data_IF_246681081269
#
_entry.id   IF_246681081269
#
_cell.length_a   1.000
_cell.length_b   1.000
_cell.length_c   1.000
_cell.angle_alpha   90.00
_cell.angle_beta   90.00
_cell.angle_gamma   90.00
#
_symmetry.space_group_name_H-M   'P 1'
#
loop_
_entity.id
_entity.type
_entity.pdbx_description
1 polymer ?
#
# COMPACT_ATOMS: atom_id res chain seq x y z
N UNK A 1 -9.34 -7.84 3.21
CA UNK A 1 -8.57 -6.41 3.90
C UNK A 1 -8.01 -6.56 2.65
N UNK A 2 -8.16 -4.78 2.57
CA UNK A 2 -7.25 -3.81 1.26
C UNK A 2 -6.90 -3.10 2.39
N UNK A 3 -5.28 -3.00 1.79
CA UNK A 3 -4.63 -1.72 1.93
C UNK A 3 -4.57 -0.47 1.06
N UNK A 4 -4.66 0.52 1.67
CA UNK A 4 -4.81 1.78 1.19
C UNK A 4 -3.34 2.30 1.34
N UNK A 5 -2.57 2.95 0.80
CA UNK A 5 -1.16 3.81 0.52
C UNK A 5 -1.52 5.09 0.10
N UNK A 6 -1.34 6.00 0.86
CA UNK A 6 -1.24 7.27 0.42
C UNK A 6 -0.27 7.82 0.69
N UNK A 7 0.85 8.06 -0.73
CA UNK A 7 2.29 8.92 -0.54
C UNK A 7 2.41 10.22 -0.75
N UNK A 8 0.69 10.78 -1.41
CA UNK A 8 0.86 12.13 -2.69
C UNK A 8 1.91 13.37 -1.34
N UNK A 9 2.32 12.92 -0.05
CA UNK A 9 3.08 14.22 0.47
C UNK A 9 4.18 13.64 0.61
N UNK A 10 5.37 14.36 0.61
CA UNK A 10 6.69 14.21 0.21
C UNK A 10 6.79 13.51 1.80
N UNK A 11 6.64 14.22 2.85
CA UNK A 11 6.90 13.69 4.03
C UNK A 11 6.22 13.06 5.09
N UNK A 12 4.79 12.82 4.53
CA UNK A 12 3.70 12.41 5.48
C UNK A 12 3.40 11.03 4.10
N UNK A 13 3.65 9.85 5.27
CA UNK A 13 3.36 8.52 4.35
C UNK A 13 1.73 7.77 5.52
N UNK A 14 0.67 8.06 4.58
CA UNK A 14 -0.75 7.49 5.30
C UNK A 14 -1.07 6.22 5.06
N UNK A 15 -1.50 5.19 5.94
CA UNK A 15 -1.96 3.85 5.15
C UNK A 15 -3.08 3.94 6.41
N UNK A 16 -4.00 2.98 5.29
CA UNK A 16 -5.38 2.31 5.73
C UNK A 16 -5.62 0.83 5.68
N UNK A 17 -5.97 0.19 6.53
CA UNK A 17 -6.32 -1.15 6.55
C UNK A 17 -8.09 -0.78 6.36
N UNK A 18 -8.92 -1.39 5.19
CA UNK A 18 -9.94 -1.32 5.01
C UNK A 18 -10.76 -3.06 4.69
N UNK A 19 -11.95 -3.09 5.45
CA UNK A 19 -12.62 -4.31 5.38
C UNK A 19 -14.15 -3.68 4.35
N UNK A 20 -13.58 -4.25 3.33
CA UNK A 20 -15.26 -3.63 2.31
C UNK A 20 -15.47 -2.36 2.21
N UNK A 21 -16.30 -1.81 2.59
CA UNK A 21 -16.09 -0.02 2.88
C UNK A 21 -15.93 0.88 4.36
N UNK A 22 -15.41 -0.61 5.27
CA UNK A 22 -14.86 0.71 6.27
C UNK A 22 -13.66 0.24 6.29
N UNK A 23 -13.45 1.59 7.36
CA UNK A 23 -11.72 1.88 7.47
C UNK A 23 -11.72 1.24 9.11
N UNK A 24 -10.80 0.19 9.06
CA UNK A 24 -10.73 -0.66 10.33
C UNK A 24 -9.54 -0.05 11.10
N UNK A 25 -7.94 0.51 10.37
CA UNK A 25 -7.57 0.78 11.08
C UNK A 25 -6.83 1.87 9.94
N UNK A 26 -6.21 3.08 11.08
CA UNK A 26 -5.13 4.10 9.56
C UNK A 26 -3.98 4.22 10.85
N UNK A 27 -2.81 4.38 10.17
CA UNK A 27 -1.44 5.07 10.76
C UNK A 27 -1.12 5.92 9.61
N UNK A 28 -0.10 6.93 10.11
CA UNK A 28 0.44 7.63 9.40
C UNK A 28 1.89 8.04 10.38
N UNK A 29 2.64 8.68 9.39
CA UNK A 29 4.26 8.83 9.81
C UNK A 29 4.72 10.23 9.15
N UNK A 30 5.19 11.05 10.07
CA UNK A 30 6.06 12.20 9.14
C UNK A 30 6.99 11.87 9.54
N UNK A 31 8.10 12.19 8.27
CA UNK A 31 9.38 11.54 7.96
C UNK A 31 9.77 12.58 7.08
N UNK A 32 11.29 13.14 7.05
CA UNK A 32 11.92 13.87 6.30
C UNK A 32 12.52 12.95 5.33
N UNK A 33 12.33 11.62 5.44
CA UNK A 33 12.70 10.76 4.25
C UNK A 33 11.60 9.96 3.17
N UNK A 34 10.23 10.59 3.93
CA UNK A 34 8.98 9.79 3.24
C UNK A 34 8.70 8.47 3.13
N UNK A 35 8.75 8.17 1.47
CA UNK A 35 7.99 6.72 1.55
C UNK A 35 9.19 5.75 2.20
N UNK A 36 10.62 5.91 2.57
CA UNK A 36 11.26 4.93 3.17
C UNK A 36 10.72 4.36 4.26
N UNK A 37 9.79 4.84 4.96
CA UNK A 37 9.28 4.41 5.74
C UNK A 37 7.76 3.37 5.78
N UNK A 38 7.85 3.34 4.79
CA UNK A 38 6.46 2.91 4.13
C UNK A 38 6.54 1.63 4.56
N UNK A 39 7.42 1.05 4.10
CA UNK A 39 7.44 -0.83 3.87
C UNK A 39 7.60 -1.26 6.16
N UNK A 40 8.62 -0.73 6.42
CA UNK A 40 7.98 -0.71 7.97
C UNK A 40 6.77 -0.22 9.05
N UNK A 41 5.86 0.63 8.16
CA UNK A 41 4.76 1.02 9.06
C UNK A 41 3.75 0.36 7.87
N UNK A 42 3.77 -0.59 7.17
CA UNK A 42 3.11 -1.55 6.45
C UNK A 42 2.87 -2.76 7.41
N UNK A 43 4.13 -3.22 8.26
CA UNK A 43 4.76 -3.98 8.80
C UNK A 43 3.82 -3.88 10.69
N UNK A 44 4.37 -2.83 10.48
CA UNK A 44 3.44 -2.43 11.59
C UNK A 44 1.84 -1.93 11.82
N UNK A 45 1.01 -1.87 10.94
CA UNK A 45 0.15 -1.90 10.66
C UNK A 45 -0.44 -3.15 10.97
N UNK A 46 -0.41 -4.24 9.78
CA UNK A 46 -0.55 -5.59 10.19
C UNK A 46 -0.22 -6.19 11.70
N UNK A 47 1.01 -6.00 12.19
CA UNK A 47 1.02 -6.10 13.47
C UNK A 47 -0.10 -5.91 14.17
N UNK A 48 -0.64 -4.77 14.22
CA UNK A 48 -1.09 -4.23 15.34
C UNK A 48 -2.75 -4.64 15.22
N UNK A 49 -2.99 -5.21 13.65
CA UNK A 49 -4.69 -5.67 13.33
C UNK A 49 -4.33 -6.90 13.96
N UNK A 50 -3.08 -7.81 14.14
CA UNK A 50 -2.73 -9.08 14.28
C UNK A 50 -2.84 -9.92 12.81
N UNK A 51 -2.98 -9.52 11.68
CA UNK A 51 -2.44 -9.81 10.47
C UNK A 51 -1.26 -10.21 9.78
N UNK A 52 -1.43 -10.90 8.89
CA UNK A 52 -0.58 -11.46 7.77
C UNK A 52 -0.32 -10.54 6.86
N UNK A 53 0.87 -10.40 6.08
CA UNK A 53 0.30 -9.92 4.13
C UNK A 53 -0.22 -10.91 3.56
N UNK A 54 -0.68 -12.12 3.69
CA UNK A 54 -1.37 -13.23 3.24
C UNK A 54 -2.39 -12.95 3.03
N UNK A 55 -2.80 -12.07 4.71
CA UNK A 55 -4.66 -11.79 4.83
C UNK A 55 -5.26 -10.59 3.47
N UNK A 56 -4.23 -9.75 2.95
CA UNK A 56 -4.50 -8.74 2.22
C UNK A 56 -5.46 -9.85 1.05
N UNK A 57 -6.38 -8.95 0.38
CA UNK A 57 -6.84 -9.60 -0.54
C UNK A 57 -7.17 -8.06 -1.91
N UNK A 58 -6.46 -7.34 -1.59
CA UNK A 58 -6.16 -6.27 -2.18
C UNK A 58 -5.32 -5.09 -1.70
N UNK A 59 -4.43 -4.58 -2.54
CA UNK A 59 -4.06 -2.61 -2.46
C UNK A 59 -4.60 -1.72 -3.32
N UNK A 60 -4.44 -0.74 -3.00
CA UNK A 60 -4.86 0.66 -3.07
C UNK A 60 -3.79 1.82 -3.07
N UNK A 61 -3.20 2.22 -4.06
CA UNK A 61 -2.85 3.72 -3.83
C UNK A 61 -3.29 4.75 -4.56
N UNK A 62 -2.73 5.72 -4.25
CA UNK A 62 -3.22 7.37 -4.44
C UNK A 62 -2.60 7.41 -5.57
N UNK A 63 -3.21 7.84 -7.08
CA UNK A 63 -2.44 7.73 -8.21
C UNK A 63 -2.19 9.24 -8.48
N UNK A 64 -2.47 10.48 -7.54
CA UNK A 64 -2.31 11.80 -7.69
C UNK A 64 -3.45 12.71 -7.58
N UNK A 65 -3.36 14.33 -7.57
CA UNK A 65 -1.78 14.98 -7.79
C UNK A 65 -1.44 14.97 -6.62
N UNK A 66 -0.07 15.01 -6.68
CA UNK A 66 0.80 14.80 -5.32
C UNK A 66 2.71 14.58 -5.60
N UNK A 67 3.15 14.35 -4.39
CA UNK A 67 4.86 14.45 -4.52
C UNK A 67 5.06 13.28 -5.69
N UNK A 68 5.71 13.49 -6.66
CA UNK A 68 6.20 12.77 -7.90
C UNK A 68 7.03 11.46 -7.54
N UNK A 69 7.99 11.50 -6.48
CA UNK A 69 8.90 10.82 -5.69
C UNK A 69 8.00 9.70 -5.29
N UNK A 70 7.13 10.39 -4.14
CA UNK A 70 6.31 9.39 -2.92
C UNK A 70 5.23 8.70 -3.97
N UNK A 71 4.70 9.41 -4.47
CA UNK A 71 3.71 8.33 -5.37
C UNK A 71 4.07 7.43 -6.17
N UNK A 72 5.70 7.77 -6.89
CA UNK A 72 6.42 6.28 -7.48
C UNK A 72 6.41 5.15 -6.83
N UNK A 73 6.99 5.67 -5.48
CA UNK A 73 7.15 5.17 -4.74
C UNK A 73 6.11 4.28 -3.83
N UNK A 74 5.42 4.53 -3.75
CA UNK A 74 3.95 4.16 -2.86
C UNK A 74 3.13 2.67 -4.18
N UNK A 75 3.43 3.11 -5.66
CA UNK A 75 2.99 2.11 -7.05
C UNK A 75 3.72 1.39 -6.79
N UNK A 76 5.13 1.56 -6.74
CA UNK A 76 6.24 0.18 -6.79
C UNK A 76 5.79 -0.61 -5.77
N UNK A 77 5.63 0.14 -4.67
CA UNK A 77 5.78 -1.08 -3.32
C UNK A 77 4.54 -2.07 -3.64
N UNK A 78 3.41 -1.37 -3.92
CA UNK A 78 1.93 -1.60 -4.05
C UNK A 78 1.90 -3.28 -5.05
N UNK A 79 2.64 -2.50 -6.44
CA UNK A 79 3.00 -3.57 -7.18
C UNK A 79 3.63 -4.68 -7.02
N UNK A 80 5.05 -4.63 -6.31
CA UNK A 80 5.45 -5.77 -5.76
C UNK A 80 4.81 -6.52 -5.07
N UNK A 81 3.85 -6.12 -4.00
CA UNK A 81 3.28 -6.76 -3.26
C UNK A 81 2.18 -7.42 -4.10
N UNK A 82 1.45 -6.76 -4.76
CA UNK A 82 0.44 -7.16 -4.96
C UNK A 82 1.08 -8.12 -6.17
N UNK A 83 2.09 -8.47 -7.10
CA UNK A 83 2.46 -8.69 -7.41
C UNK A 83 3.04 -10.56 -6.55
N UNK A 84 3.88 -10.70 -5.69
CA UNK A 84 4.28 -11.20 -5.04
C UNK A 84 2.61 -12.32 -4.54
N UNK A 85 1.94 -11.09 -3.69
CA UNK A 85 0.45 -11.91 -2.73
C UNK A 85 -0.21 -12.54 -3.87
N UNK A 86 0.08 -12.30 -5.40
CA UNK A 86 -1.35 -12.20 -6.65
C UNK A 86 -2.42 -11.96 -6.31
N UNK A 87 -2.35 -10.94 -5.48
CA UNK A 87 -3.47 -10.02 -5.39
C UNK A 87 -3.72 -8.72 -6.65
N UNK A 88 -5.39 -7.93 -6.39
CA UNK A 88 -5.07 -6.89 -7.46
C UNK A 88 -4.63 -5.67 -6.62
N UNK A 89 -3.90 -4.49 -7.74
CA UNK A 89 -3.60 -3.51 -7.06
C UNK A 89 -4.45 -2.43 -8.05
N UNK A 90 -4.96 -1.36 -7.06
CA UNK A 90 -6.21 -0.81 -7.70
C UNK A 90 -7.20 -1.38 -8.83
N UNK A 91 -7.87 -2.37 -8.16
CA UNK A 91 -8.88 -3.22 -8.65
C UNK A 91 -8.39 -4.55 -10.31
N UNK A 92 -7.00 -3.73 -10.56
CA UNK A 92 -6.10 -4.38 -11.39
C UNK A 92 -5.45 -5.96 -11.44
N UNK A 93 -5.88 -7.36 -11.47
CA UNK A 93 -4.75 -8.23 -11.39
C UNK A 93 -3.83 -8.29 -12.06
N UNK A 94 -2.53 -7.96 -11.43
CA UNK A 94 -1.08 -8.53 -12.43
C UNK A 94 -1.19 -9.81 -12.67
N UNK A 95 -1.00 -9.63 -14.00
CA UNK A 95 -1.07 -10.58 -15.42
C UNK A 95 0.31 -11.62 -15.50
N UNK A 96 0.18 -12.73 -14.86
CA UNK A 96 1.61 -13.58 -14.70
C UNK A 96 1.30 -14.40 -15.58
N UNK A 97 0.95 -14.45 -16.92
CA UNK A 97 1.12 -15.39 -18.42
C UNK A 97 1.85 -14.33 -19.15
N UNK A 98 3.31 -14.32 -19.04
CA UNK A 98 3.93 -14.14 -20.28
C UNK A 98 3.56 -15.05 -21.46
N UNK A 99 2.57 -14.82 -22.48
CA UNK A 99 2.32 -14.97 -23.51
C UNK A 99 3.24 -14.70 -24.47
N UNK A 100 4.34 -15.99 -24.98
CA UNK A 100 4.80 -16.00 -25.63
C UNK A 100 4.72 -16.44 -26.74
#
# INVERSE_FOLDING_TARGET
>A
MILHIDTKDQKIVRLSLKDKDKIIKTLSEENEYGSQVLLPLIEKLLKEEKLEYKDLKGIEVETGPGSFTGLRVGVSVANALGFALRIPVNGKKMETELQY
#
